data_IF_213305102852
#
_entry.id   IF_213305102852
#
_cell.length_a   1.000
_cell.length_b   1.000
_cell.length_c   1.000
_cell.angle_alpha   90.00
_cell.angle_beta   90.00
_cell.angle_gamma   90.00
#
_symmetry.space_group_name_H-M   'P 1'
#
loop_
_entity.id
_entity.type
_entity.pdbx_description
1 polymer ?
#
# COMPACT_ATOMS: atom_id res chain seq x y z
N UNK A 1 4.73 -5.78 16.64
CA UNK A 1 3.80 -6.23 15.81
C UNK A 1 2.82 -6.29 17.17
N UNK A 2 2.64 -5.40 18.32
CA UNK A 2 2.11 -5.18 19.52
C UNK A 2 1.40 -4.56 19.57
N UNK A 3 1.26 -3.45 18.79
CA UNK A 3 0.45 -1.97 18.80
C UNK A 3 -1.04 -1.81 18.27
N UNK A 4 -0.75 -2.71 17.91
CA UNK A 4 -2.25 -3.05 16.15
C UNK A 4 -3.32 -3.56 16.73
N UNK A 5 -3.41 -4.76 17.73
CA UNK A 5 -4.49 -6.08 18.38
C UNK A 5 -5.31 -5.10 18.83
N UNK A 6 -5.12 -4.50 19.90
CA UNK A 6 -6.39 -4.27 20.56
C UNK A 6 -6.96 -3.50 20.05
N UNK A 7 -7.48 -2.86 18.83
CA UNK A 7 -8.79 -2.04 18.40
C UNK A 7 -9.14 -2.81 17.36
N UNK A 8 -10.57 -3.44 18.01
CA UNK A 8 -11.12 -4.16 16.89
C UNK A 8 -11.51 -3.29 15.43
N UNK A 9 -10.85 -2.16 15.22
CA UNK A 9 -10.73 -1.69 13.81
C UNK A 9 -10.10 -2.80 12.98
N UNK A 10 -9.34 -3.83 13.04
CA UNK A 10 -8.48 -4.75 12.93
C UNK A 10 -9.38 -5.71 12.06
N UNK A 11 -10.21 -6.71 13.19
CA UNK A 11 -11.10 -7.21 12.53
C UNK A 11 -12.48 -6.86 11.14
N UNK A 12 -12.91 -5.92 11.56
CA UNK A 12 -13.31 -4.74 10.80
C UNK A 12 -13.19 -4.03 9.14
N UNK A 13 -11.46 -3.89 9.42
CA UNK A 13 -10.71 -4.26 8.47
C UNK A 13 -10.21 -5.50 7.02
N UNK A 14 -10.52 -6.86 8.14
CA UNK A 14 -10.32 -7.53 6.97
C UNK A 14 -11.46 -7.88 6.62
N UNK A 15 -12.24 -7.55 6.89
CA UNK A 15 -13.87 -7.63 5.60
C UNK A 15 -13.44 -6.63 4.50
N UNK A 16 -12.84 -6.02 4.63
CA UNK A 16 -12.63 -4.85 3.75
C UNK A 16 -11.68 -5.25 2.35
N UNK A 17 -12.45 -6.49 1.75
CA UNK A 17 -12.45 -6.29 0.13
C UNK A 17 -12.09 -5.12 -0.49
N UNK A 18 -12.83 -3.83 0.16
CA UNK A 18 -12.73 -2.56 -0.64
C UNK A 18 -12.11 -1.39 0.44
N UNK A 19 -10.74 -2.03 0.95
CA UNK A 19 -9.78 -0.50 0.99
C UNK A 19 -9.04 0.22 -0.38
N UNK A 20 -10.25 0.63 -1.16
CA UNK A 20 -9.86 1.13 -2.38
C UNK A 20 -7.98 1.93 -2.65
N UNK A 21 -7.54 0.99 -3.17
CA UNK A 21 -6.35 2.21 -3.37
C UNK A 21 -6.96 3.46 -4.17
N UNK A 22 -5.83 4.24 -4.10
CA UNK A 22 -5.98 5.40 -4.39
C UNK A 22 -5.77 5.85 -5.86
N UNK A 23 -7.10 6.19 -6.62
CA UNK A 23 -6.93 5.94 -7.74
C UNK A 23 -5.58 6.43 -8.77
N UNK A 24 -4.77 7.69 -8.18
CA UNK A 24 -3.67 7.94 -8.51
C UNK A 24 -2.51 6.38 -8.17
N UNK A 25 -2.55 6.57 -7.09
CA UNK A 25 -1.22 5.70 -6.91
C UNK A 25 -1.66 4.57 -7.81
N UNK A 26 -2.97 4.05 -7.67
CA UNK A 26 -2.99 2.77 -8.82
C UNK A 26 -2.96 3.16 -10.35
N UNK A 27 -2.77 3.65 -10.88
CA UNK A 27 -2.53 4.71 -11.95
C UNK A 27 -1.23 4.56 -11.99
N UNK A 28 -0.52 5.20 -11.06
CA UNK A 28 1.15 5.23 -11.16
C UNK A 28 1.70 3.84 -10.99
N UNK A 29 1.04 3.07 -10.44
CA UNK A 29 1.56 1.20 -10.20
C UNK A 29 1.25 0.89 -11.44
N UNK A 30 0.09 1.24 -11.94
CA UNK A 30 -0.12 0.31 -13.36
C UNK A 30 0.75 0.85 -14.61
N UNK A 31 0.96 1.92 -14.16
CA UNK A 31 1.88 2.49 -15.52
C UNK A 31 3.10 1.44 -15.34
N UNK A 32 3.63 0.71 -14.09
CA UNK A 32 4.76 0.02 -14.34
C UNK A 32 4.68 -1.63 -14.34
N UNK A 33 4.68 -2.04 -15.15
CA UNK A 33 4.72 -4.08 -15.25
C UNK A 33 4.97 -4.37 -13.81
N UNK A 34 6.33 -3.90 -13.67
CA UNK A 34 7.13 -4.77 -12.08
C UNK A 34 6.59 -4.65 -11.00
N UNK A 35 6.30 -3.37 -10.98
CA UNK A 35 5.29 -2.59 -9.81
C UNK A 35 3.82 -3.26 -9.40
N UNK A 36 2.78 -3.24 -10.51
CA UNK A 36 1.51 -4.11 -10.83
C UNK A 36 1.64 -5.12 -10.33
N UNK A 37 2.78 -6.15 -11.17
CA UNK A 37 3.18 -7.59 -10.68
C UNK A 37 3.41 -7.87 -9.30
N UNK A 38 3.91 -6.91 -8.64
CA UNK A 38 4.58 -6.99 -6.69
C UNK A 38 3.14 -6.63 -6.36
N UNK A 39 2.24 -5.62 -6.67
CA UNK A 39 1.09 -5.10 -5.99
C UNK A 39 -0.12 -6.66 -6.10
N UNK A 40 0.31 -7.47 -6.39
CA UNK A 40 -1.06 -8.51 -6.57
C UNK A 40 -0.29 -9.64 -6.19
N UNK A 41 1.23 -9.59 -5.40
CA UNK A 41 1.57 -10.52 -4.57
C UNK A 41 1.53 -9.89 -3.10
N UNK A 42 1.28 -8.50 -2.65
CA UNK A 42 1.34 -7.63 -1.46
C UNK A 42 0.09 -8.52 -0.74
N UNK A 43 0.52 -8.73 0.49
CA UNK A 43 -0.50 -9.26 1.59
C UNK A 43 -1.42 -7.97 1.41
N UNK A 44 -2.61 -8.08 2.66
CA UNK A 44 -3.46 -6.72 3.23
C UNK A 44 -2.72 -6.07 3.78
N UNK A 45 -1.98 -6.37 5.16
CA UNK A 45 -1.26 -5.18 5.78
C UNK A 45 -0.39 -4.26 4.68
N UNK A 46 0.12 -4.77 3.45
CA UNK A 46 0.86 -3.58 2.95
C UNK A 46 -0.02 -3.04 1.82
N UNK A 47 -0.64 -3.75 1.50
CA UNK A 47 -1.58 -2.76 0.24
C UNK A 47 -2.71 -2.31 1.43
N UNK A 48 -3.07 -2.53 2.65
CA UNK A 48 -3.14 -0.99 3.32
C UNK A 48 -2.39 -0.54 3.82
N UNK A 49 -0.77 -0.40 4.27
CA UNK A 49 0.24 0.32 4.24
C UNK A 49 0.21 1.16 3.51
N UNK A 50 0.45 1.30 1.65
CA UNK A 50 0.36 1.58 0.98
C UNK A 50 -0.79 2.86 0.89
N UNK A 51 -2.15 2.43 0.93
CA UNK A 51 -3.13 2.95 0.60
C UNK A 51 -3.22 4.38 1.92
N UNK A 52 -3.10 3.83 3.31
CA UNK A 52 -2.58 4.73 4.19
C UNK A 52 -1.78 5.37 4.36
N UNK A 53 -0.15 5.44 3.58
CA UNK A 53 0.85 6.42 3.58
C UNK A 53 0.41 7.59 2.55
N UNK A 54 -0.18 7.42 1.57
CA UNK A 54 -0.93 8.06 0.19
C UNK A 54 -1.83 8.70 0.74
N UNK A 55 -2.90 8.76 1.89
CA UNK A 55 -3.60 9.65 2.18
C UNK A 55 -3.39 10.34 3.19
N UNK A 56 -2.13 9.77 3.85
CA UNK A 56 -1.94 10.67 5.08
C UNK A 56 -1.14 12.22 4.39
N UNK A 57 -0.76 12.17 3.33
CA UNK A 57 -0.18 13.06 2.89
C UNK A 57 -1.05 14.59 2.70
N UNK A 58 -0.51 15.91 3.48
CA UNK A 58 -1.01 16.45 3.52
C UNK A 58 -1.33 17.78 1.98
N UNK A 59 -0.25 17.47 1.19
CA UNK A 59 -0.09 18.55 0.49
C UNK A 59 0.15 17.51 -1.05
N UNK A 60 -0.28 18.08 -1.85
CA UNK A 60 -0.49 17.55 -3.44
C UNK A 60 0.99 17.19 -4.10
N UNK A 61 1.95 17.70 -3.09
CA UNK A 61 3.39 17.46 -4.35
C UNK A 61 3.78 16.62 -3.28
N UNK A 62 3.92 16.32 -2.05
CA UNK A 62 3.94 15.62 -0.69
C UNK A 62 3.65 13.97 -1.17
N UNK A 63 2.01 14.18 -1.98
CA UNK A 63 1.41 12.77 -2.29
C UNK A 63 2.11 12.17 -3.40
N UNK A 64 1.94 12.99 -4.74
CA UNK A 64 2.66 13.11 -5.78
C UNK A 64 3.96 12.42 -5.97
N UNK A 65 4.96 12.73 -4.83
CA UNK A 65 6.22 12.49 -3.91
C UNK A 65 6.19 11.10 -3.58
N UNK A 66 5.61 11.06 -2.34
CA UNK A 66 5.18 9.35 -1.95
C UNK A 66 4.56 8.65 -2.65
N UNK A 67 4.18 8.86 -3.66
CA UNK A 67 3.44 7.65 -4.97
C UNK A 67 4.29 7.19 -5.77
N UNK A 68 5.40 7.76 -6.11
CA UNK A 68 6.70 8.20 -6.82
C UNK A 68 7.59 6.87 -6.10
N UNK A 69 7.79 7.17 -5.02
CA UNK A 69 8.61 6.67 -3.54
C UNK A 69 8.23 5.07 -3.46
N UNK A 70 6.49 5.16 -3.51
CA UNK A 70 6.31 3.71 -3.22
C UNK A 70 6.13 2.84 -4.38
N UNK A 71 6.22 3.31 -5.64
CA UNK A 71 6.08 2.82 -6.87
C UNK A 71 7.46 2.20 -7.43
N UNK A 72 8.92 3.13 -6.97
CA UNK A 72 9.76 3.05 -6.80
C UNK A 72 10.08 1.28 -5.38
N UNK A 73 10.06 1.25 -4.92
CA UNK A 73 9.45 0.03 -3.81
C UNK A 73 9.21 -0.75 -4.33
N UNK A 74 8.11 -1.03 -5.36
CA UNK A 74 7.31 -2.09 -5.40
C UNK A 74 8.15 -2.30 -6.44
N UNK A 75 8.77 -1.51 -7.55
CA UNK A 75 9.60 -1.92 -8.89
C UNK A 75 11.06 -2.92 -8.50
N UNK A 76 11.39 -2.19 -6.99
CA UNK A 76 12.46 -3.01 -6.37
C UNK A 76 12.41 -4.12 -5.42
N UNK A 77 10.90 -4.78 -5.77
CA UNK A 77 10.14 -5.48 -4.99
C UNK A 77 10.29 -6.07 -3.79
N UNK A 78 10.19 -4.37 -2.90
CA UNK A 78 10.63 -3.87 -1.59
C UNK A 78 8.88 -4.09 -1.05
N UNK A 79 9.13 -3.67 0.33
CA UNK A 79 7.74 -3.74 1.03
C UNK A 79 7.77 -3.50 2.21
N UNK A 80 6.94 -2.47 2.78
CA UNK A 80 6.59 -1.63 4.04
C UNK A 80 6.80 -2.39 4.89
N UNK A 81 6.26 -3.32 5.23
CA UNK A 81 5.77 -4.36 6.38
C UNK A 81 6.46 -5.66 5.97
N UNK A 82 7.71 -6.56 6.36
CA UNK A 82 7.92 -8.27 6.51
C UNK A 82 6.77 -8.72 5.88
N UNK A 83 6.54 -9.65 4.66
CA UNK A 83 5.51 -10.33 4.51
C UNK A 83 5.96 -11.25 3.72
N UNK A 84 6.28 -12.78 4.21
CA UNK A 84 6.75 -13.99 3.82
C UNK A 84 6.05 -13.92 2.17
N UNK A 85 7.19 -13.83 1.64
CA UNK A 85 6.80 -14.49 -0.30
C UNK A 85 6.96 -15.70 -0.19
N UNK A 86 5.10 -16.48 -0.49
CA UNK A 86 4.78 -17.90 -0.62
C UNK A 86 5.66 -17.98 -1.82
#
# INVERSE_FOLDING_TARGET
>A
VEAAKADGRWARAYSAKEMTIPPDLQAAIDADPKAKAMLAGLSAQNRFALTFRTHNMKTEAGRRKKIADLVEMLKRGETIHPQKRA
#
